data_IF_877104747798
#
_entry.id   IF_877104747798
#
_cell.length_a   1.000
_cell.length_b   1.000
_cell.length_c   1.000
_cell.angle_alpha   90.00
_cell.angle_beta   90.00
_cell.angle_gamma   90.00
#
_symmetry.space_group_name_H-M   'P 1'
#
loop_
_entity.id
_entity.type
_entity.pdbx_description
1 polymer ?
#
# COMPACT_ATOMS: atom_id res chain seq x y z
N UNK A 1 22.30 -3.45 -8.57
CA UNK A 1 20.82 -3.05 -7.98
C UNK A 1 19.87 -3.49 -8.29
N UNK A 2 19.75 -3.98 -9.83
CA UNK A 2 18.67 -4.57 -10.45
C UNK A 2 18.23 -5.81 -9.91
N UNK A 3 18.96 -6.83 -9.80
CA UNK A 3 18.17 -8.30 -8.83
C UNK A 3 17.70 -7.94 -7.67
N UNK A 4 18.26 -6.69 -6.63
CA UNK A 4 17.41 -6.59 -5.54
C UNK A 4 15.91 -5.99 -5.78
N UNK A 5 16.12 -4.89 -6.87
CA UNK A 5 14.82 -4.18 -6.83
C UNK A 5 13.63 -5.68 -7.70
N UNK A 6 14.13 -6.49 -8.33
CA UNK A 6 13.63 -7.65 -8.72
C UNK A 6 12.93 -8.70 -7.76
N UNK A 7 14.01 -8.96 -6.60
CA UNK A 7 13.20 -9.70 -5.63
C UNK A 7 12.61 -9.04 -5.05
N UNK A 8 12.56 -7.75 -4.61
CA UNK A 8 11.33 -6.70 -4.16
C UNK A 8 9.97 -7.22 -4.71
N UNK A 9 10.07 -6.81 -5.95
CA UNK A 9 8.80 -6.90 -6.92
C UNK A 9 8.12 -8.07 -6.75
N UNK A 10 9.06 -9.20 -6.73
CA UNK A 10 8.53 -10.02 -6.61
C UNK A 10 7.74 -10.34 -5.25
N UNK A 11 8.49 -10.14 -4.16
CA UNK A 11 7.59 -10.15 -2.71
C UNK A 11 6.48 -9.17 -2.86
N UNK A 12 6.25 -7.83 -3.32
CA UNK A 12 5.53 -7.20 -3.52
C UNK A 12 3.92 -8.01 -4.19
N UNK A 13 4.77 -8.60 -5.05
CA UNK A 13 3.27 -9.48 -6.15
C UNK A 13 2.74 -10.46 -5.64
N UNK A 14 3.66 -11.19 -4.62
CA UNK A 14 2.97 -12.24 -4.19
C UNK A 14 2.16 -11.81 -2.96
N UNK A 15 2.28 -10.70 -2.30
CA UNK A 15 1.81 -9.92 -1.37
C UNK A 15 0.33 -9.76 -2.22
N UNK A 16 0.51 -8.89 -3.04
CA UNK A 16 -0.98 -8.62 -3.75
C UNK A 16 -2.04 -9.30 -4.07
N UNK A 17 -1.59 -10.76 -4.34
CA UNK A 17 -1.82 -11.97 -5.08
C UNK A 17 -2.51 -12.72 -3.81
N UNK A 18 -1.48 -12.89 -2.69
CA UNK A 18 -2.51 -13.43 -1.54
C UNK A 18 -3.48 -12.57 -0.87
N UNK A 19 -3.54 -11.12 -0.84
CA UNK A 19 -4.40 -9.99 -0.73
C UNK A 19 -5.95 -10.10 -1.31
N UNK A 20 -5.87 -10.50 -2.94
CA UNK A 20 -6.47 -10.78 -3.86
C UNK A 20 -7.67 -11.96 -3.20
N UNK A 21 -7.00 -13.11 -2.95
CA UNK A 21 -7.48 -14.46 -2.79
C UNK A 21 -7.95 -14.39 -0.98
N UNK A 22 -7.23 -13.49 -0.44
CA UNK A 22 -7.87 -13.47 0.63
C UNK A 22 -9.56 -12.65 0.66
N UNK A 23 -9.46 -11.67 0.30
CA UNK A 23 -10.27 -10.91 0.02
C UNK A 23 -11.71 -12.01 -0.86
N UNK A 24 -11.33 -12.49 -2.06
CA UNK A 24 -12.55 -13.41 -2.42
C UNK A 24 -13.12 -14.20 -1.38
N UNK A 25 -12.00 -14.98 -0.68
CA UNK A 25 -12.14 -15.77 0.42
C UNK A 25 -13.47 -14.64 1.91
N UNK A 26 -13.41 -13.85 1.99
CA UNK A 26 -13.98 -13.15 2.86
C UNK A 26 -15.54 -12.30 2.54
N UNK A 27 -15.59 -12.03 1.06
CA UNK A 27 -16.53 -11.77 0.05
C UNK A 27 -17.84 -11.85 1.05
N UNK A 28 -18.45 -12.98 1.49
CA UNK A 28 -19.32 -13.86 2.06
C UNK A 28 -20.02 -12.80 3.82
N UNK A 29 -18.74 -12.71 4.12
CA UNK A 29 -18.60 -12.71 5.35
C UNK A 29 -18.41 -11.27 6.25
N UNK A 30 -17.64 -10.18 5.06
CA UNK A 30 -17.95 -9.03 5.48
C UNK A 30 -19.15 -8.15 5.52
N UNK A 31 -19.38 -7.38 6.24
CA UNK A 31 -19.88 -5.72 6.47
C UNK A 31 -18.99 -4.69 5.57
N UNK A 32 -19.63 -4.81 4.22
CA UNK A 32 -19.07 -4.32 3.04
C UNK A 32 -18.73 -2.71 3.19
N UNK A 33 -19.79 -2.11 3.57
CA UNK A 33 -20.11 -0.82 3.25
C UNK A 33 -18.59 -0.20 4.85
N UNK A 34 -18.78 -0.91 6.13
CA UNK A 34 -18.12 -0.27 7.37
C UNK A 34 -16.56 -0.64 6.71
N UNK A 35 -16.31 -2.04 6.42
CA UNK A 35 -15.49 -1.96 6.19
C UNK A 35 -14.10 -1.46 4.79
N UNK A 36 -15.01 -1.39 3.80
CA UNK A 36 -14.50 0.20 2.52
C UNK A 36 -14.31 1.27 2.98
N UNK A 37 -15.20 1.71 4.41
CA UNK A 37 -15.17 3.17 5.02
C UNK A 37 -13.92 2.71 5.47
N UNK A 38 -13.40 2.08 6.17
CA UNK A 38 -12.05 1.81 7.21
C UNK A 38 -11.47 1.46 6.32
N UNK A 39 -11.18 0.91 5.16
CA UNK A 39 -9.72 0.28 4.21
C UNK A 39 -9.26 2.03 3.37
N UNK A 40 -10.88 2.64 3.38
CA UNK A 40 -10.38 4.17 2.44
C UNK A 40 -9.10 4.65 3.82
N UNK A 41 -9.68 5.11 4.94
CA UNK A 41 -9.63 5.93 5.84
C UNK A 41 -7.87 5.34 6.13
N UNK A 42 -7.70 3.93 6.21
CA UNK A 42 -6.39 3.48 6.39
C UNK A 42 -5.63 3.84 5.34
N UNK A 43 -6.41 3.46 3.64
CA UNK A 43 -5.61 3.79 2.95
C UNK A 43 -4.52 5.35 2.97
N UNK A 44 -5.66 6.34 3.02
CA UNK A 44 -5.38 7.36 2.77
C UNK A 44 -3.78 7.60 4.39
N UNK A 45 -3.94 7.23 5.13
CA UNK A 45 -3.55 7.30 6.49
C UNK A 45 -2.16 6.98 6.49
N UNK A 46 -1.75 5.66 5.80
CA UNK A 46 -0.66 5.12 5.39
C UNK A 46 0.02 6.02 4.24
N UNK A 47 -0.96 6.76 3.19
CA UNK A 47 0.08 7.69 2.14
C UNK A 47 0.78 8.58 2.76
N UNK A 48 -0.48 9.53 3.84
CA UNK A 48 0.18 10.32 4.77
C UNK A 48 0.97 10.39 5.32
N UNK A 49 1.55 9.30 5.78
CA UNK A 49 2.66 9.23 6.49
C UNK A 49 3.76 8.99 6.10
N UNK A 50 3.41 8.37 4.93
CA UNK A 50 4.51 8.19 3.69
C UNK A 50 4.85 9.83 3.08
N UNK A 51 4.30 10.28 3.12
CA UNK A 51 4.34 11.24 2.60
C UNK A 51 4.89 12.49 3.80
N UNK A 52 4.14 12.32 4.82
CA UNK A 52 5.29 12.97 6.36
C UNK A 52 6.94 12.41 5.97
N UNK A 53 7.19 11.33 6.39
CA UNK A 53 8.20 10.65 6.25
C UNK A 53 9.62 10.89 5.32
N UNK A 54 8.42 10.90 4.15
CA UNK A 54 9.42 11.64 2.96
C UNK A 54 9.74 13.23 3.00
N UNK A 55 8.52 13.58 3.09
CA UNK A 55 9.33 15.55 3.89
C UNK A 55 10.38 15.90 4.39
N UNK A 56 10.51 14.54 5.50
CA UNK A 56 11.16 14.88 6.60
C UNK A 56 12.76 13.98 6.52
N UNK A 57 12.67 13.43 5.15
CA UNK A 57 14.09 13.02 5.11
C UNK A 57 14.81 14.33 4.70
N UNK A 58 16.41 13.88 5.10
CA UNK A 58 17.52 14.91 4.94
C UNK A 58 17.96 14.73 3.85
N UNK A 59 17.95 13.31 3.00
CA UNK A 59 18.90 13.05 1.98
C UNK A 59 17.61 11.70 1.14
N UNK A 60 17.18 12.30 -0.05
CA UNK A 60 16.38 12.05 -1.18
C UNK A 60 16.68 11.14 -2.24
N UNK A 61 17.28 9.89 -1.92
CA UNK A 61 17.59 8.81 -2.93
C UNK A 61 16.44 9.00 -3.97
N UNK A 62 17.02 9.29 -5.10
CA UNK A 62 16.69 8.35 -6.43
C UNK A 62 15.18 7.14 -6.32
N UNK A 63 15.84 6.71 -5.78
CA UNK A 63 15.45 5.28 -5.57
C UNK A 63 14.30 4.64 -4.05
N UNK A 64 14.64 5.88 -3.42
CA UNK A 64 13.97 5.85 -1.99
C UNK A 64 12.35 5.98 -1.73
N UNK A 65 11.64 6.50 -3.23
CA UNK A 65 10.02 6.46 -3.17
C UNK A 65 10.11 5.60 -3.79
N UNK A 66 10.50 4.56 -4.67
CA UNK A 66 10.39 3.26 -5.09
C UNK A 66 10.08 1.81 -4.13
N UNK A 67 11.05 2.42 -3.33
CA UNK A 67 11.01 1.16 -2.24
C UNK A 67 10.04 1.69 -0.93
N UNK A 68 10.06 2.75 -0.18
CA UNK A 68 8.83 3.48 0.69
C UNK A 68 7.90 3.37 0.52
N UNK A 69 7.57 3.83 -1.11
CA UNK A 69 5.78 4.18 -0.85
C UNK A 69 5.49 2.43 -0.66
N UNK A 70 5.44 1.49 -1.66
CA UNK A 70 5.04 0.24 -1.28
C UNK A 70 5.37 -0.35 -0.54
N UNK A 71 6.61 -0.15 0.50
CA UNK A 71 6.60 -0.47 1.60
C UNK A 71 5.73 -0.20 2.76
N UNK A 72 5.42 0.73 2.59
CA UNK A 72 4.37 1.53 3.68
C UNK A 72 3.05 1.24 3.11
N UNK A 73 2.53 1.09 2.07
CA UNK A 73 1.03 1.24 1.97
C UNK A 73 0.51 0.19 1.27
N UNK A 74 1.93 -1.06 0.89
CA UNK A 74 1.39 -2.87 0.60
C UNK A 74 2.10 -3.74 1.77
N UNK A 75 3.41 -3.45 2.29
CA UNK A 75 4.38 -4.86 3.19
C UNK A 75 3.43 -4.48 4.01
N UNK A 76 3.09 -3.34 5.32
CA UNK A 76 2.94 -2.97 6.22
C UNK A 76 1.44 -3.59 6.61
N UNK A 77 0.43 -2.67 6.01
CA UNK A 77 -0.93 -3.20 6.02
C UNK A 77 -0.98 -4.67 6.22
N UNK A 78 -0.39 -5.47 5.35
CA UNK A 78 -0.44 -6.70 5.01
C UNK A 78 0.01 -7.37 6.00
N UNK A 79 1.34 -7.02 6.75
CA UNK A 79 1.72 -8.25 8.13
C UNK A 79 0.89 -7.53 8.89
N UNK A 80 0.41 -6.46 9.18
CA UNK A 80 -0.71 -5.97 10.18
C UNK A 80 -1.91 -7.04 10.23
N UNK A 81 -2.73 -6.61 9.14
CA UNK A 81 -3.72 -7.67 8.82
C UNK A 81 -3.69 -9.44 8.85
N UNK A 82 -1.97 -9.67 8.28
CA UNK A 82 -1.81 -11.07 8.63
C UNK A 82 -2.39 -11.61 10.03
N UNK A 83 -1.15 -10.54 10.87
CA UNK A 83 -1.35 -10.71 12.38
C UNK A 83 -2.51 -10.62 12.95
N UNK A 84 -3.51 -9.53 12.76
CA UNK A 84 -4.80 -9.30 13.39
C UNK A 84 -5.81 -10.36 13.10
N UNK A 85 -5.10 -10.97 11.47
CA UNK A 85 -6.28 -12.50 11.29
C UNK A 85 -5.91 -13.26 12.56
N UNK A 86 -4.55 -13.52 12.29
CA UNK A 86 -3.74 -14.94 13.31
C UNK A 86 -4.54 -15.14 14.17
N UNK A 87 -5.08 -13.69 15.06
CA UNK A 87 -5.35 -13.51 16.44
C UNK A 87 -6.76 -14.40 16.70
N UNK A 88 -7.36 -14.10 15.32
CA UNK A 88 -9.10 -15.08 15.52
C UNK A 88 -9.66 -14.26 15.94
N UNK A 89 -9.90 -12.88 16.91
CA UNK A 89 -10.63 -12.54 17.51
C UNK A 89 -11.81 -11.61 16.89
N UNK A 90 -13.37 -11.96 16.61
CA UNK A 90 -14.25 -11.19 15.70
C UNK A 90 -14.00 -9.86 15.79
N UNK A 91 -13.61 -9.06 16.73
CA UNK A 91 -13.91 -7.60 16.62
C UNK A 91 -12.79 -6.87 15.74
N UNK A 92 -11.21 -7.97 15.76
CA UNK A 92 -9.99 -7.45 14.81
C UNK A 92 -10.38 -7.89 13.70
N UNK A 93 -11.09 -8.37 13.32
CA UNK A 93 -12.04 -9.22 11.97
C UNK A 93 -12.05 -8.15 11.24
N UNK A 94 -12.59 -7.25 11.44
CA UNK A 94 -13.12 -5.94 10.62
C UNK A 94 -11.71 -5.20 10.38
N UNK A 95 -10.88 -5.16 11.23
CA UNK A 95 -9.98 -4.07 11.09
C UNK A 95 -9.00 -4.88 10.26
N UNK A 96 -8.64 -6.08 10.42
CA UNK A 96 -7.61 -7.04 9.84
C UNK A 96 -8.11 -6.98 8.08
N UNK A 97 -9.47 -6.98 7.50
CA UNK A 97 -10.27 -6.87 6.57
C UNK A 97 -10.22 -5.74 5.66
N UNK A 98 -10.12 -4.83 6.16
CA UNK A 98 -9.93 -3.05 6.06
C UNK A 98 -8.44 -2.89 5.27
N UNK A 99 -7.54 -3.63 6.90
CA UNK A 99 -6.21 -3.14 6.26
C UNK A 99 -5.31 -3.99 4.96
N UNK A 100 -6.02 -5.19 4.65
CA UNK A 100 -6.01 -5.95 3.43
C UNK A 100 -6.81 -5.37 2.10
N UNK A 101 -7.73 -4.88 1.93
CA UNK A 101 -8.58 -3.92 1.10
C UNK A 101 -8.21 -2.89 1.38
N UNK A 102 -7.28 -2.44 2.36
CA UNK A 102 -6.30 -1.08 1.94
C UNK A 102 -5.47 -1.07 0.92
N UNK A 103 -4.56 -2.04 0.82
CA UNK A 103 -3.79 -2.54 0.09
C UNK A 103 -4.38 -2.20 -1.61
N UNK A 104 -5.50 -2.26 -1.76
CA UNK A 104 -5.76 -2.90 -3.26
C UNK A 104 -6.12 -1.04 -3.33
N UNK A 105 -7.11 -0.84 -2.82
CA UNK A 105 -7.40 0.73 -2.84
C UNK A 105 -5.92 1.59 -2.94
N UNK A 106 -4.95 1.52 -1.99
CA UNK A 106 -3.54 1.96 -2.37
C UNK A 106 -2.80 2.03 -4.02
N UNK A 107 -3.32 0.75 -4.23
CA UNK A 107 -2.55 0.48 -5.83
C UNK A 107 -3.67 1.54 -6.48
N UNK A 108 -4.82 0.96 -6.12
CA UNK A 108 -5.59 1.94 -7.41
C UNK A 108 -5.52 3.36 -7.39
N UNK A 109 -5.28 4.15 -6.36
CA UNK A 109 -4.90 5.22 -5.80
C UNK A 109 -3.26 5.64 -6.25
N UNK A 110 -2.08 4.71 -6.23
CA UNK A 110 -1.11 4.89 -7.27
C UNK A 110 -0.88 4.83 -8.58
N UNK A 111 -1.78 4.00 -9.27
CA UNK A 111 -2.36 4.28 -10.68
C UNK A 111 -2.42 5.32 -11.28
N UNK A 112 -3.99 5.85 -10.60
CA UNK A 112 -4.36 6.79 -10.78
C UNK A 112 -3.93 8.18 -10.49
N UNK A 113 -2.99 8.19 -9.25
CA UNK A 113 -1.81 9.73 -9.14
C UNK A 113 -0.75 9.11 -9.92
N UNK A 114 -0.22 8.04 -10.09
CA UNK A 114 0.57 8.20 -10.78
C UNK A 114 0.62 8.83 -12.20
N UNK A 115 -0.44 8.66 -13.13
CA UNK A 115 -0.69 9.54 -14.04
C UNK A 115 -0.70 11.10 -14.08
N UNK A 116 -1.02 11.34 -12.85
CA UNK A 116 -1.31 12.75 -12.50
C UNK A 116 0.70 13.07 -11.99
N UNK A 117 1.51 12.41 -11.25
CA UNK A 117 2.46 12.94 -10.93
C UNK A 117 3.82 12.94 -11.93
N UNK A 118 3.36 11.64 -13.30
CA UNK A 118 4.21 12.04 -14.57
C UNK A 118 3.88 13.15 -15.41
N UNK A 119 2.98 13.67 -15.18
CA UNK A 119 2.79 14.99 -15.54
C UNK A 119 3.37 16.02 -14.86
N UNK A 120 2.93 16.02 -13.60
CA UNK A 120 4.48 17.04 -12.56
C UNK A 120 5.49 16.81 -12.74
N UNK A 121 6.34 15.85 -12.88
CA UNK A 121 7.71 15.58 -13.13
C UNK A 121 7.82 16.47 -14.69
N UNK A 122 6.87 15.84 -15.45
CA UNK A 122 7.58 16.25 -17.06
C UNK A 122 7.17 17.70 -17.29
N UNK A 123 6.68 18.63 -16.29
CA UNK A 123 6.42 20.07 -16.09
C UNK A 123 7.89 20.42 -14.99
N UNK A 124 8.37 19.43 -14.68
CA UNK A 124 9.00 20.78 -12.99
C UNK A 124 10.55 19.48 -13.14
N UNK A 125 11.06 18.64 -13.65
CA UNK A 125 12.64 18.19 -13.48
C UNK A 125 13.48 18.59 -14.65
N UNK A 126 14.15 19.47 -14.09
CA UNK A 126 15.60 20.01 -14.93
C UNK A 126 15.98 18.17 -14.69
N UNK A 127 16.43 17.02 -15.62
CA UNK A 127 17.30 15.86 -14.89
C UNK A 127 18.59 16.69 -15.06
N UNK A 128 19.62 16.07 -13.91
CA UNK A 128 20.99 16.24 -14.38
C UNK A 128 21.53 14.56 -14.25
N UNK A 129 22.14 14.40 -15.41
CA UNK A 129 22.63 12.50 -15.38
C UNK A 129 24.09 12.96 -14.80
#
# INVERSE_FOLDING_TARGET
MGIILLFYFIIIFVIIGLSILQIFKLRKEINFNKTIFYSILVSILFLLITDLKYANSKEVYAFEPFFLIPFMTIVIPFVLGAILNVLKKEKLKIISNSLIISILISIIVMIIFNEYLDVIERFNLKIYY
#
